data_IF_221696049842
#
_entry.id   IF_221696049842
#
_cell.length_a   1.000
_cell.length_b   1.000
_cell.length_c   1.000
_cell.angle_alpha   90.00
_cell.angle_beta   90.00
_cell.angle_gamma   90.00
#
_symmetry.space_group_name_H-M   'P 1'
#
loop_
_entity.id
_entity.type
_entity.pdbx_description
1 polymer ?
#
# COMPACT_ATOMS: atom_id res chain seq x y z
N UNK A 1 -7.89 -1.27 -11.09
CA UNK A 1 -7.54 -1.50 -10.21
C UNK A 1 -6.17 -0.36 -10.42
N UNK A 2 -5.46 -0.21 -8.28
CA UNK A 2 -4.57 0.79 -8.44
C UNK A 2 -3.35 0.07 -7.36
N UNK A 3 -2.57 -0.65 -8.21
CA UNK A 3 -1.09 -1.27 -7.80
C UNK A 3 -0.33 0.05 -8.08
N UNK A 4 1.10 -0.49 -7.43
CA UNK A 4 2.26 0.40 -6.91
C UNK A 4 3.02 -0.05 -5.50
N UNK A 5 4.45 -0.15 -5.97
CA UNK A 5 4.98 -0.36 -4.98
C UNK A 5 4.91 0.03 -3.43
N UNK A 6 5.04 -0.68 -2.47
CA UNK A 6 4.55 -0.71 -1.09
C UNK A 6 5.01 0.57 -0.39
N UNK A 7 3.92 1.15 0.13
CA UNK A 7 4.26 2.68 0.73
C UNK A 7 3.62 3.97 -0.84
N UNK A 8 3.80 3.39 -1.53
CA UNK A 8 3.40 4.51 -2.68
C UNK A 8 2.31 5.72 -2.56
N UNK A 9 1.18 4.82 -1.40
CA UNK A 9 0.10 5.64 -1.17
C UNK A 9 -1.08 5.51 -1.87
N UNK A 10 -0.71 4.02 -2.13
CA UNK A 10 -2.25 3.35 -2.62
C UNK A 10 -3.84 3.02 -1.94
N UNK A 11 -3.77 3.12 -0.64
CA UNK A 11 -5.01 2.96 0.31
C UNK A 11 -5.33 4.62 0.28
N UNK A 12 -4.76 5.61 0.53
CA UNK A 12 -4.71 6.86 0.49
C UNK A 12 -5.50 7.41 -0.64
N UNK A 13 -5.05 7.20 -1.78
CA UNK A 13 -5.40 7.21 -2.85
C UNK A 13 -6.74 6.42 -3.68
N UNK A 14 -6.76 5.42 -3.13
CA UNK A 14 -7.99 4.87 -3.39
C UNK A 14 -8.87 5.71 -2.83
N UNK A 15 -9.01 5.73 -1.34
CA UNK A 15 -10.05 6.41 -0.77
C UNK A 15 -10.66 8.34 -1.15
N UNK A 16 -9.36 8.75 -1.29
CA UNK A 16 -9.84 10.03 -2.31
C UNK A 16 -10.49 9.96 -3.59
N UNK A 17 -10.40 8.84 -4.59
CA UNK A 17 -10.87 8.61 -5.19
C UNK A 17 -11.94 8.57 -5.50
N UNK A 18 -12.38 7.24 -3.88
CA UNK A 18 -13.80 6.69 -3.53
C UNK A 18 -15.10 7.99 -2.96
N UNK A 19 -14.62 8.94 -2.66
CA UNK A 19 -14.79 10.37 -1.94
C UNK A 19 -15.24 11.06 -3.08
N UNK A 20 -14.31 11.23 -4.27
CA UNK A 20 -14.79 11.79 -5.88
C UNK A 20 -16.23 11.19 -6.11
N UNK A 21 -16.18 10.12 -6.65
CA UNK A 21 -17.03 8.97 -6.93
C UNK A 21 -18.09 9.34 -6.30
N UNK A 22 -18.18 9.06 -5.02
CA UNK A 22 -19.30 9.51 -4.14
C UNK A 22 -19.74 10.68 -4.28
N UNK A 23 -19.23 11.91 -4.48
CA UNK A 23 -19.29 13.35 -4.74
C UNK A 23 -20.08 13.53 -5.89
N UNK A 24 -19.96 12.23 -6.75
CA UNK A 24 -20.57 12.07 -8.59
C UNK A 24 -21.95 11.00 -8.14
N UNK A 25 -22.49 10.84 -7.19
CA UNK A 25 -23.74 10.36 -6.74
C UNK A 25 -23.22 8.78 -6.96
N UNK A 26 -22.35 8.30 -7.31
CA UNK A 26 -21.39 6.91 -7.20
C UNK A 26 -21.61 5.99 -5.86
N UNK A 27 -21.90 4.92 -6.32
CA UNK A 27 -21.37 3.78 -4.86
C UNK A 27 -20.18 2.99 -5.33
N UNK A 28 -19.31 3.37 -3.94
CA UNK A 28 -18.44 2.30 -3.95
C UNK A 28 -17.85 1.43 -3.58
N UNK A 29 -17.95 0.19 -3.90
CA UNK A 29 -17.26 -1.00 -3.52
C UNK A 29 -15.56 -0.72 -3.55
N UNK A 30 -15.19 -1.64 -2.17
CA UNK A 30 -13.45 -1.61 -1.85
C UNK A 30 -13.61 -2.61 -1.78
N UNK A 31 -12.41 -3.18 -2.35
CA UNK A 31 -11.22 -4.82 -2.79
C UNK A 31 -10.05 -4.15 -2.13
N UNK A 32 -9.64 -4.85 -0.40
CA UNK A 32 -8.53 -4.56 -0.45
C UNK A 32 -7.85 -5.97 -0.15
N UNK A 33 -6.14 -5.87 -0.55
CA UNK A 33 -5.79 -7.24 -0.24
C UNK A 33 -4.37 -7.20 0.54
N UNK A 34 -3.87 -8.04 0.94
CA UNK A 34 -3.02 -8.11 1.94
C UNK A 34 -2.80 -9.53 2.16
N UNK A 35 -1.17 -9.57 2.43
CA UNK A 35 -0.82 -11.47 2.55
C UNK A 35 -1.39 -11.68 3.84
N UNK A 36 -1.86 -11.38 4.93
CA UNK A 36 -2.06 -11.53 6.23
C UNK A 36 -3.77 -11.05 6.72
N UNK A 37 -3.91 -11.44 7.68
CA UNK A 37 -5.20 -10.61 8.46
C UNK A 37 -4.77 -9.59 9.16
N UNK A 38 -6.37 -8.90 9.41
CA UNK A 38 -5.70 -7.53 10.44
C UNK A 38 -4.78 -6.74 10.08
N UNK A 39 -5.38 -5.66 9.12
CA UNK A 39 -4.50 -4.61 8.12
C UNK A 39 -5.32 -3.20 8.37
N UNK A 40 -3.96 -2.73 8.67
CA UNK A 40 -4.20 -1.18 8.91
C UNK A 40 -4.86 -0.72 8.02
N UNK A 41 -4.79 -0.93 6.98
CA UNK A 41 -5.71 -0.58 5.36
C UNK A 41 -6.75 -0.64 5.72
N UNK A 42 -7.79 -2.02 6.20
CA UNK A 42 -8.81 -2.38 6.31
C UNK A 42 -9.57 -1.49 7.68
N UNK A 43 -8.86 -1.02 8.51
CA UNK A 43 -9.52 -0.11 9.90
C UNK A 43 -9.82 1.09 8.57
N UNK A 44 -8.71 1.70 8.39
CA UNK A 44 -9.07 2.80 7.41
C UNK A 44 -9.75 2.91 6.92
N UNK A 45 -10.59 2.31 5.71
CA UNK A 45 -11.45 1.74 4.94
C UNK A 45 -12.92 1.77 5.75
N UNK A 46 -13.07 0.93 6.77
CA UNK A 46 -13.99 0.70 7.78
C UNK A 46 -14.32 2.34 8.80
N UNK A 47 -13.30 2.90 8.50
CA UNK A 47 -13.87 4.04 9.58
C UNK A 47 -14.57 5.51 8.66
N UNK A 48 -14.02 5.14 7.21
CA UNK A 48 -14.68 5.88 5.89
C UNK A 48 -16.29 5.37 5.50
N UNK A 49 -16.72 4.00 6.61
CA UNK A 49 -18.18 3.90 6.32
C UNK A 49 -18.30 2.91 5.12
N UNK A 50 -17.72 2.70 4.06
CA UNK A 50 -17.13 2.41 2.82
C UNK A 50 -17.60 0.52 2.87
N UNK A 51 -18.22 0.10 1.76
CA UNK A 51 -18.57 -1.22 1.74
C UNK A 51 -17.71 -1.78 1.45
N UNK A 52 -16.51 -2.63 2.22
CA UNK A 52 -15.23 -3.22 1.81
C UNK A 52 -14.92 -4.74 1.88
N UNK A 53 -14.44 -5.09 1.34
CA UNK A 53 -14.00 -6.75 1.37
C UNK A 53 -12.54 -6.56 1.47
N UNK A 54 -12.16 -7.69 2.41
CA UNK A 54 -10.55 -8.01 2.74
C UNK A 54 -10.18 -9.43 1.65
N UNK A 55 -9.10 -9.66 0.71
CA UNK A 55 -8.72 -10.67 0.59
C UNK A 55 -7.59 -10.91 1.35
N UNK A 56 -7.01 -12.22 1.95
CA UNK A 56 -5.45 -12.43 2.89
C UNK A 56 -5.41 -13.63 2.25
N UNK A 57 -4.01 -14.26 2.54
CA UNK A 57 -3.37 -15.37 2.11
C UNK A 57 -2.88 -15.31 0.85
N UNK A 58 -2.72 -13.99 0.51
CA UNK A 58 -2.47 -14.37 -1.29
C UNK A 58 -2.83 -13.39 -2.45
N UNK A 59 -2.03 -12.66 -3.11
CA UNK A 59 -2.46 -11.93 -3.95
C UNK A 59 -3.77 -11.93 -5.00
N UNK A 60 -4.42 -10.62 -5.28
CA UNK A 60 -5.54 -11.23 -6.47
C UNK A 60 -5.18 -12.10 -7.90
N UNK A 61 -3.63 -12.18 -7.71
CA UNK A 61 -3.25 -13.12 -9.48
C UNK A 61 -3.64 -14.69 -8.64
N UNK A 62 -3.06 -15.05 -7.36
CA UNK A 62 -3.10 -16.17 -6.80
C UNK A 62 -4.65 -16.77 -6.41
N UNK A 63 -5.47 -15.52 -5.52
CA UNK A 63 -6.79 -15.80 -5.24
C UNK A 63 -7.88 -14.76 -6.09
N UNK A 64 -7.65 -15.49 -7.49
CA UNK A 64 -8.13 -14.39 -8.18
C UNK A 64 -9.74 -15.25 -8.44
N UNK A 65 -9.81 -16.52 -7.65
CA UNK A 65 -11.30 -16.65 -7.17
C UNK A 65 -12.12 -15.94 -6.11
N UNK A 66 -11.41 -15.41 -5.15
CA UNK A 66 -11.62 -14.69 -3.71
C UNK A 66 -12.04 -13.34 -4.23
N UNK A 67 -11.21 -12.74 -4.84
CA UNK A 67 -11.03 -11.40 -6.11
C UNK A 67 -12.94 -11.52 -6.14
N UNK A 68 -13.09 -12.21 -7.53
CA UNK A 68 -14.41 -12.59 -7.67
C UNK A 68 -15.61 -12.91 -6.94
N UNK A 69 -15.53 -13.73 -5.98
CA UNK A 69 -16.10 -14.03 -4.59
C UNK A 69 -16.62 -12.34 -3.85
N UNK A 70 -15.69 -11.69 -3.61
CA UNK A 70 -15.97 -10.59 -3.03
C UNK A 70 -16.40 -9.46 -3.91
N UNK A 71 -15.96 -9.31 -5.08
CA UNK A 71 -16.77 -8.53 -5.99
C UNK A 71 -18.15 -9.13 -5.99
N UNK A 72 -18.79 -10.11 -6.06
CA UNK A 72 -20.33 -10.79 -6.06
C UNK A 72 -20.92 -10.31 -4.89
N UNK A 73 -20.01 -10.58 -4.10
CA UNK A 73 -20.47 -9.91 -2.26
C UNK A 73 -20.45 -8.73 -2.34
N UNK A 74 -20.02 -7.48 -2.58
CA UNK A 74 -20.41 -6.61 -2.63
C UNK A 74 -21.51 -5.94 -3.67
N UNK A 75 -21.70 -6.43 -4.42
CA UNK A 75 -22.63 -6.32 -5.66
C UNK A 75 -24.43 -6.86 -5.12
N UNK A 76 -24.27 -8.10 -3.98
CA UNK A 76 -25.44 -8.34 -3.48
C UNK A 76 -25.66 -7.22 -2.35
N UNK A 77 -24.37 -7.17 -2.13
CA UNK A 77 -25.18 -6.20 -0.42
C UNK A 77 -25.09 -4.79 -0.85
N UNK A 78 -24.09 -4.19 -1.51
CA UNK A 78 -23.75 -2.84 -1.83
C UNK A 78 -24.19 -1.94 -2.87
N UNK A 79 -24.27 -3.04 -3.99
CA UNK A 79 -24.48 -2.93 -5.00
C UNK A 79 -23.87 -1.57 -5.74
N UNK A 80 -22.15 -2.07 -5.72
CA UNK A 80 -21.93 -0.52 -5.97
C UNK A 80 -21.57 -0.62 -7.29
N UNK A 81 -21.56 1.38 -8.00
CA UNK A 81 -21.60 1.27 -9.46
C UNK A 81 -19.85 0.87 -10.34
N UNK A 82 -19.09 1.55 -8.97
CA UNK A 82 -17.66 0.87 -9.19
C UNK A 82 -16.92 -0.10 -7.87
N UNK A 83 -16.28 -0.55 -8.88
CA UNK A 83 -14.90 -1.44 -7.94
C UNK A 83 -13.76 -0.38 -7.57
N UNK A 84 -13.39 -0.06 -6.44
CA UNK A 84 -11.79 0.11 -6.43
C UNK A 84 -10.80 -1.17 -5.55
N UNK A 85 -10.18 -1.54 -6.31
CA UNK A 85 -9.21 -2.92 -6.07
C UNK A 85 -7.46 -2.71 -5.41
N UNK A 86 -7.09 -3.07 -4.44
CA UNK A 86 -5.77 -2.90 -4.05
C UNK A 86 -5.33 -3.68 -4.27
N UNK A 87 -4.13 -4.46 -4.49
CA UNK A 87 -3.94 -5.52 -4.65
C UNK A 87 -2.59 -5.45 -3.97
N UNK A 88 -2.10 -6.48 -3.55
CA UNK A 88 -0.61 -6.49 -2.92
C UNK A 88 0.58 -5.76 -3.47
N UNK A 89 0.95 -4.79 -2.43
CA UNK A 89 1.85 -4.32 -2.73
C UNK A 89 3.68 -4.61 -3.32
N UNK A 90 3.86 -5.53 -3.12
CA UNK A 90 4.89 -6.44 -4.02
C UNK A 90 4.44 -7.24 -5.19
N UNK A 91 3.09 -7.19 -5.75
CA UNK A 91 2.78 -8.08 -6.99
C UNK A 91 3.05 -7.27 -8.09
N UNK A 92 3.67 -7.95 -9.15
CA UNK A 92 3.37 -7.52 -10.54
C UNK A 92 2.60 -8.35 -11.09
N UNK A 93 2.77 -8.57 -12.88
CA UNK A 93 1.95 -9.44 -13.39
C UNK A 93 0.42 -9.19 -13.54
N UNK A 94 -0.30 -8.16 -12.91
CA UNK A 94 -1.80 -8.12 -12.63
C UNK A 94 -2.27 -7.72 -14.24
N UNK A 95 -2.09 -7.28 -14.84
CA UNK A 95 -2.66 -7.32 -16.53
C UNK A 95 -2.87 -8.68 -17.03
N UNK A 96 -1.99 -9.57 -16.89
CA UNK A 96 -2.25 -10.87 -17.96
C UNK A 96 -2.73 -11.83 -16.94
N UNK A 97 -2.28 -11.82 -15.19
CA UNK A 97 -2.98 -12.61 -14.16
C UNK A 97 -4.29 -12.29 -13.81
N UNK A 98 -4.90 -11.10 -13.78
CA UNK A 98 -6.15 -10.59 -12.88
C UNK A 98 -7.18 -9.63 -14.31
N UNK A 99 -6.23 -8.57 -14.61
CA UNK A 99 -7.22 -7.67 -15.54
C UNK A 99 -7.89 -8.33 -17.22
N UNK A 100 -6.87 -9.34 -17.57
CA UNK A 100 -6.74 -9.79 -18.83
C UNK A 100 -8.25 -11.17 -18.61
N UNK A 101 -7.73 -11.72 -17.61
CA UNK A 101 -8.87 -13.22 -17.11
C UNK A 101 -10.35 -12.36 -16.33
N UNK A 102 -10.21 -11.38 -15.94
CA UNK A 102 -11.49 -10.49 -15.66
C UNK A 102 -12.36 -10.06 -16.92
N UNK A 103 -11.37 -9.77 -17.61
CA UNK A 103 -12.28 -8.81 -19.04
C UNK A 103 -12.94 -10.39 -19.90
N UNK A 104 -12.25 -11.47 -19.82
CA UNK A 104 -12.20 -12.60 -20.73
C UNK A 104 -13.42 -13.36 -20.06
N UNK A 105 -13.52 -13.93 -18.88
CA UNK A 105 -14.37 -14.42 -18.36
C UNK A 105 -15.60 -13.57 -17.80
N UNK A 106 -15.62 -12.22 -17.54
CA UNK A 106 -16.53 -11.47 -16.83
C UNK A 106 -17.20 -10.50 -17.31
N UNK A 107 -16.56 -9.68 -18.89
CA UNK A 107 -16.53 -8.94 -19.54
C UNK A 107 -18.62 -8.46 -19.67
N UNK A 108 -18.96 -9.32 -19.80
CA UNK A 108 -20.39 -8.92 -19.59
C UNK A 108 -20.83 -8.46 -18.54
N UNK A 109 -20.35 -8.66 -17.19
CA UNK A 109 -20.41 -8.47 -15.68
C UNK A 109 -19.72 -7.13 -15.68
N UNK A 110 -18.85 -6.69 -15.61
CA UNK A 110 -17.55 -5.80 -15.51
C UNK A 110 -16.94 -5.01 -16.85
N UNK A 111 -17.21 -3.89 -16.89
CA UNK A 111 -15.54 -2.71 -17.34
C UNK A 111 -14.31 -2.48 -16.55
N UNK A 112 -13.59 -2.82 -17.08
CA UNK A 112 -12.31 -3.09 -16.40
C UNK A 112 -10.87 -1.79 -16.80
N UNK A 113 -11.38 -0.89 -16.31
CA UNK A 113 -10.13 0.34 -15.84
C UNK A 113 -9.27 -0.12 -16.01
N UNK A 114 -8.06 0.69 -16.82
CA UNK A 114 -6.86 0.84 -17.16
C UNK A 114 -5.76 0.88 -15.96
N UNK A 115 -5.03 0.02 -15.79
CA UNK A 115 -4.03 -0.79 -14.50
C UNK A 115 -3.53 0.62 -14.19
N UNK A 116 -3.81 1.49 -12.90
CA UNK A 116 -2.71 2.10 -12.71
C UNK A 116 -1.75 2.05 -11.67
N UNK A 117 -0.53 2.22 -11.42
CA UNK A 117 0.66 2.04 -11.04
C UNK A 117 1.00 3.57 -10.20
N UNK A 118 0.76 3.67 -8.93
CA UNK A 118 1.47 4.70 -8.45
C UNK A 118 2.69 4.53 -7.79
N UNK A 119 3.55 5.68 -7.79
CA UNK A 119 5.22 5.97 -7.54
C UNK A 119 5.33 6.37 -6.37
N UNK A 120 6.16 6.32 -5.37
CA UNK A 120 6.55 6.87 -4.52
C UNK A 120 7.95 8.24 -5.09
N UNK A 121 7.63 9.23 -5.48
CA UNK A 121 8.37 9.74 -6.21
C UNK A 121 9.89 9.67 -5.97
N UNK A 122 10.45 9.92 -4.41
CA UNK A 122 11.36 9.83 -3.89
C UNK A 122 12.28 8.55 -4.37
N UNK A 123 11.44 7.09 -3.86
CA UNK A 123 11.95 6.16 -4.22
C UNK A 123 11.80 5.87 -6.02
N UNK A 124 11.07 6.46 -6.98
CA UNK A 124 11.84 6.18 -7.99
C UNK A 124 12.30 7.14 -8.63
N UNK A 125 12.84 8.15 -8.10
CA UNK A 125 13.76 9.11 -8.26
C UNK A 125 15.54 8.77 -8.15
N UNK A 126 15.54 7.92 -6.80
CA UNK A 126 16.38 6.93 -6.28
C UNK A 126 16.67 5.67 -7.82
N UNK A 127 15.48 5.10 -7.91
CA UNK A 127 15.58 3.76 -8.78
C UNK A 127 15.93 4.61 -10.07
N UNK A 128 15.60 4.97 -11.39
CA UNK A 128 16.05 5.85 -11.66
C UNK A 128 17.39 6.85 -11.92
N UNK A 129 18.36 6.57 -11.01
CA UNK A 129 19.12 7.11 -10.71
C UNK A 129 19.26 8.95 -10.80
N UNK A 130 18.08 9.51 -10.42
CA UNK A 130 17.90 11.05 -10.56
C UNK A 130 18.06 11.56 -9.63
N UNK A 131 18.04 10.77 -8.04
CA UNK A 131 18.65 11.37 -6.61
C UNK A 131 19.47 9.92 -6.21
N UNK A 132 20.81 10.77 -5.10
CA UNK A 132 21.38 9.86 -4.64
C UNK A 132 20.91 8.66 -3.37
N UNK A 133 20.86 7.44 -3.08
CA UNK A 133 20.24 7.06 -2.06
C UNK A 133 20.33 5.50 -2.33
N UNK A 134 20.11 4.82 -1.00
CA UNK A 134 20.24 3.34 -1.19
C UNK A 134 18.80 3.19 -1.83
N UNK A 135 18.59 1.84 -2.78
CA UNK A 135 17.42 1.24 -3.13
C UNK A 135 17.93 -0.20 -2.90
N UNK A 136 16.38 -1.05 -3.06
CA UNK A 136 16.49 -2.42 -2.95
C UNK A 136 17.15 -3.21 -3.38
N UNK A 137 17.80 -4.62 -3.54
CA UNK A 137 18.59 -5.40 -4.30
C UNK A 137 17.99 -5.25 -5.57
N UNK A 138 18.65 -5.67 -6.35
CA UNK A 138 18.14 -5.88 -7.76
C UNK A 138 16.75 -7.06 -8.13
N UNK A 139 16.30 -8.25 -7.10
CA UNK A 139 15.66 -8.53 -7.00
C UNK A 139 14.40 -8.10 -6.75
N UNK A 140 14.41 -7.38 -6.01
CA UNK A 140 13.42 -6.62 -5.24
C UNK A 140 12.79 -5.45 -6.21
N UNK A 141 13.95 -4.54 -6.93
CA UNK A 141 13.72 -3.52 -7.64
C UNK A 141 13.32 -3.79 -9.20
N UNK A 142 13.62 -5.74 -9.26
CA UNK A 142 13.04 -6.62 -10.49
C UNK A 142 11.59 -6.37 -10.73
N UNK A 143 10.60 -6.57 -9.42
CA UNK A 143 9.73 -6.57 -9.01
C UNK A 143 9.02 -5.14 -9.15
N UNK A 144 9.59 -4.12 -8.31
CA UNK A 144 9.53 -2.49 -9.19
C UNK A 144 9.14 -2.43 -10.64
N UNK A 145 10.31 -2.25 -11.05
CA UNK A 145 10.09 -2.40 -12.62
C UNK A 145 8.98 -3.00 -13.40
N UNK A 146 8.95 -4.29 -12.91
CA UNK A 146 7.78 -4.93 -13.94
C UNK A 146 6.65 -4.30 -13.11
N UNK A 147 6.31 -3.92 -12.32
CA UNK A 147 5.22 -3.19 -12.28
C UNK A 147 5.04 -1.70 -12.71
N UNK A 148 5.82 -0.85 -13.20
CA UNK A 148 5.90 0.34 -14.01
C UNK A 148 5.44 -0.04 -15.70
N UNK A 149 6.23 -1.42 -16.18
CA UNK A 149 6.34 -1.78 -17.04
C UNK A 149 4.82 -2.36 -17.80
N UNK A 150 4.19 -2.83 -17.22
CA UNK A 150 2.58 -3.34 -16.96
C UNK A 150 1.50 -2.09 -17.25
N UNK A 151 1.80 -0.97 -16.31
CA UNK A 151 0.98 0.45 -16.05
C UNK A 151 0.28 0.92 -17.64
N UNK A 152 -0.70 1.29 -17.34
CA UNK A 152 -1.50 1.84 -18.40
C UNK A 152 -1.07 2.99 -18.07
N UNK A 153 -1.51 3.09 -16.92
CA UNK A 153 -1.03 4.95 -15.84
C UNK A 153 0.03 4.70 -14.52
N UNK A 154 1.20 5.63 -14.90
CA UNK A 154 1.97 5.49 -13.38
C UNK A 154 1.65 6.86 -13.01
N UNK A 155 1.66 6.83 -12.04
CA UNK A 155 1.04 8.00 -11.12
C UNK A 155 2.10 8.60 -10.18
N UNK A 156 2.68 9.48 -10.44
CA UNK A 156 3.80 10.15 -9.89
C UNK A 156 2.26 10.33 -8.65
N UNK A 157 2.68 9.89 -7.34
CA UNK A 157 1.90 10.46 -6.00
C UNK A 157 2.88 11.32 -5.08
N UNK A 158 2.32 12.09 -4.21
CA UNK A 158 2.84 12.59 -3.07
C UNK A 158 3.86 13.95 -4.19
N UNK A 159 3.38 14.07 -5.08
CA UNK A 159 4.38 15.17 -5.43
C UNK A 159 4.62 16.71 -4.77
N UNK A 160 3.95 17.01 -3.44
CA UNK A 160 4.02 17.49 -2.61
C UNK A 160 5.26 17.41 -2.04
N UNK A 161 6.33 16.38 -2.26
CA UNK A 161 7.67 16.06 -1.43
C UNK A 161 8.76 16.51 -2.79
N UNK A 162 8.53 16.68 -3.95
CA UNK A 162 9.38 17.24 -4.61
C UNK A 162 9.20 19.13 -5.32
N UNK A 163 10.66 19.65 -5.59
CA UNK A 163 10.09 20.80 -5.74
C UNK A 163 9.96 20.70 -7.48
N UNK A 164 9.30 21.62 -7.99
CA UNK A 164 8.66 21.64 -9.31
C UNK A 164 9.90 21.21 -10.37
N UNK A 165 10.86 21.41 -10.89
CA UNK A 165 12.18 21.10 -11.50
C UNK A 165 12.36 19.63 -11.25
N UNK A 166 12.46 19.01 -9.94
CA UNK A 166 12.35 17.51 -9.90
C UNK A 166 11.33 16.57 -9.77
N UNK A 167 10.27 17.64 -10.57
CA UNK A 167 8.69 16.62 -10.53
C UNK A 167 9.00 16.50 -12.20
N UNK A 168 9.78 17.46 -12.87
CA UNK A 168 10.01 17.62 -14.47
C UNK A 168 10.66 16.26 -14.84
N UNK A 169 12.21 16.45 -14.06
CA UNK A 169 12.46 15.45 -14.20
C UNK A 169 12.28 14.18 -14.05
N UNK A 170 11.51 13.86 -12.94
CA UNK A 170 11.07 12.16 -12.73
C UNK A 170 10.05 12.55 -13.60
N UNK A 171 9.13 13.19 -14.21
CA UNK A 171 8.16 12.57 -15.02
C UNK A 171 8.35 12.48 -16.58
N UNK A 172 9.65 13.48 -17.13
CA UNK A 172 10.86 12.92 -18.35
C UNK A 172 11.50 12.15 -17.95
N UNK A 173 11.93 11.40 -17.15
CA UNK A 173 12.75 9.94 -17.19
C UNK A 173 11.62 8.93 -17.15
N UNK A 174 10.38 9.22 -16.28
CA UNK A 174 9.49 7.66 -16.35
C UNK A 174 8.90 7.70 -17.65
N UNK A 175 8.47 8.86 -18.13
CA UNK A 175 7.69 8.75 -19.54
C UNK A 175 9.14 8.27 -20.64
N UNK A 176 10.06 8.36 -20.45
CA UNK A 176 11.05 8.26 -21.50
C UNK A 176 11.47 6.13 -21.51
N UNK A 177 11.53 5.95 -19.68
CA UNK A 177 11.79 4.56 -19.36
C UNK A 177 10.17 3.56 -19.84
N UNK A 178 9.12 4.28 -19.72
CA UNK A 178 7.89 3.42 -19.77
C UNK A 178 7.47 4.10 -20.65
N UNK A 179 7.47 4.39 -22.38
CA UNK A 179 6.66 4.94 -23.20
C UNK A 179 5.63 4.70 -23.23
N UNK A 180 5.06 2.97 -23.35
CA UNK A 180 4.06 3.14 -23.46
C UNK A 180 2.80 3.39 -21.94
N UNK A 181 2.79 3.92 -21.05
CA UNK A 181 2.46 4.01 -19.93
C UNK A 181 2.05 5.44 -20.20
N UNK A 182 0.73 6.12 -19.46
CA UNK A 182 0.71 7.47 -19.91
C UNK A 182 1.08 7.85 -18.05
N UNK A 183 2.02 8.72 -18.03
CA UNK A 183 2.29 9.76 -16.44
C UNK A 183 1.68 10.61 -16.08
N UNK A 184 1.01 10.23 -15.25
CA UNK A 184 0.22 11.52 -14.75
C UNK A 184 1.18 11.90 -12.51
N UNK A 185 0.61 13.14 -12.54
CA UNK A 185 1.17 13.64 -11.41
C UNK A 185 0.16 13.62 -10.27
N UNK A 186 -0.26 13.32 -9.11
CA UNK A 186 -0.89 13.48 -8.44
C UNK A 186 -0.57 13.67 -6.79
N UNK A 187 -1.24 14.24 -5.88
CA UNK A 187 -1.07 14.62 -4.34
C UNK A 187 -2.62 13.61 -3.59
N UNK A 188 -2.16 12.40 -3.23
CA UNK A 188 -3.62 11.84 -2.46
C UNK A 188 -3.68 12.64 -1.19
N UNK A 189 -2.74 13.32 -0.77
CA UNK A 189 -2.98 14.79 0.66
C UNK A 189 -3.89 15.46 0.06
N UNK A 190 -3.42 16.55 -1.18
CA UNK A 190 -3.63 17.52 -1.19
C UNK A 190 -5.27 17.54 -1.87
N UNK A 191 -5.06 16.12 -2.73
CA UNK A 191 -6.09 16.10 -3.84
C UNK A 191 -5.58 16.44 -5.14
N UNK A 192 -4.71 17.45 -5.31
CA UNK A 192 -4.27 17.47 -6.36
C UNK A 192 -4.12 16.84 -7.70
N UNK A 193 -4.18 17.17 -8.72
CA UNK A 193 -4.05 15.97 -9.86
C UNK A 193 -5.08 14.34 -9.72
N UNK A 194 -5.58 13.91 -8.76
CA UNK A 194 -6.59 13.28 -8.83
C UNK A 194 -7.82 13.05 -9.87
N UNK A 195 -8.08 14.53 -10.20
CA UNK A 195 -9.35 14.33 -11.13
C UNK A 195 -8.42 14.10 -12.83
N UNK A 196 -7.36 14.11 -13.02
CA UNK A 196 -6.83 14.12 -13.95
C UNK A 196 -6.38 12.77 -14.27
N UNK A 197 -6.07 12.33 -12.75
CA UNK A 197 -6.04 10.75 -13.12
C UNK A 197 -7.22 9.86 -13.39
N UNK A 198 -7.91 10.35 -12.63
CA UNK A 198 -9.22 9.97 -12.88
C UNK A 198 -9.95 9.63 -14.21
N UNK A 199 -9.52 11.28 -14.78
CA UNK A 199 -9.99 11.21 -16.50
C UNK A 199 -8.95 10.07 -17.60
N UNK A 200 -7.73 9.82 -17.07
CA UNK A 200 -6.77 8.76 -17.67
C UNK A 200 -7.62 7.56 -17.62
N UNK A 201 -8.10 7.22 -16.67
CA UNK A 201 -8.36 5.85 -16.18
C UNK A 201 -10.30 5.84 -16.98
N UNK A 202 -10.55 6.96 -16.96
CA UNK A 202 -12.21 6.82 -17.61
C UNK A 202 -11.83 7.10 -19.34
N UNK A 203 -10.57 7.11 -19.64
CA UNK A 203 -10.47 6.86 -20.99
C UNK A 203 -10.79 5.39 -21.84
N UNK A 204 -11.96 5.19 -22.47
CA UNK A 204 -12.63 3.86 -22.67
C UNK A 204 -11.37 3.23 -24.10
N UNK A 205 -10.42 3.33 -24.16
CA UNK A 205 -9.63 2.90 -24.52
C UNK A 205 -8.63 1.40 -24.00
N UNK A 206 -9.17 0.61 -24.47
CA UNK A 206 -8.43 -0.77 -23.85
C UNK A 206 -7.07 -0.58 -24.76
N UNK A 207 -5.86 -0.43 -23.89
CA UNK A 207 -4.88 -0.67 -24.38
C UNK A 207 -4.30 -2.01 -24.68
N UNK A 208 -4.70 -2.36 -26.17
CA UNK A 208 -4.25 -3.95 -26.44
C UNK A 208 -2.60 -3.67 -26.27
N UNK A 209 -1.89 -4.51 -25.16
CA UNK A 209 -0.57 -4.89 -25.18
C UNK A 209 -0.44 -6.27 -25.11
N UNK A 210 0.71 -6.40 -25.90
CA UNK A 210 1.52 -7.84 -25.55
C UNK A 210 1.53 -8.33 -24.26
N UNK A 211 1.27 -9.55 -23.17
CA UNK A 211 1.38 -9.86 -22.25
C UNK A 211 3.03 -9.06 -21.64
N UNK A 212 3.22 -8.28 -20.44
CA UNK A 212 5.06 -8.57 -20.17
C UNK A 212 5.40 -9.73 -19.96
N UNK A 213 6.70 -9.73 -20.50
CA UNK A 213 7.93 -11.20 -19.59
C UNK A 213 8.15 -11.05 -18.34
N UNK A 214 7.65 -12.28 -17.91
CA UNK A 214 8.30 -11.93 -16.33
C UNK A 214 8.62 -13.49 -16.08
N UNK A 215 9.82 -13.26 -15.91
CA UNK A 215 10.75 -14.37 -15.20
C UNK A 215 10.51 -14.53 -13.47
N UNK A 216 9.32 -15.62 -13.30
CA UNK A 216 8.83 -16.02 -12.03
C UNK A 216 9.81 -16.62 -11.20
N UNK A 217 10.75 -16.96 -11.40
CA UNK A 217 11.93 -17.28 -10.19
C UNK A 217 12.36 -16.11 -9.66
N UNK A 218 13.02 -14.89 -10.62
CA UNK A 218 13.31 -13.80 -10.02
C UNK A 218 12.08 -13.29 -9.51
N UNK A 219 11.28 -12.88 -9.65
CA UNK A 219 10.43 -12.64 -9.20
C UNK A 219 9.86 -13.00 -7.28
N UNK A 220 10.44 -14.32 -7.72
CA UNK A 220 9.37 -15.40 -6.19
C UNK A 220 10.40 -14.65 -5.50
N UNK A 221 11.98 -14.72 -6.07
CA UNK A 221 13.61 -14.37 -5.34
C UNK A 221 13.18 -12.62 -4.20
N UNK A 222 12.38 -12.21 -5.02
CA UNK A 222 12.39 -10.53 -4.45
C UNK A 222 11.46 -10.52 -4.16
N UNK A 223 10.48 -11.19 -3.54
CA UNK A 223 9.44 -11.84 -2.46
C UNK A 223 9.90 -11.63 -1.50
N UNK A 224 10.85 -13.20 -1.90
CA UNK A 224 11.23 -13.80 -0.14
C UNK A 224 12.33 -12.40 -0.06
N UNK A 225 13.11 -11.90 -0.03
CA UNK A 225 13.75 -10.80 0.57
C UNK A 225 12.79 -9.89 1.20
N UNK A 226 11.70 -9.63 1.13
CA UNK A 226 11.25 -8.85 1.48
C UNK A 226 10.46 -9.41 3.02
N UNK A 227 10.88 -8.79 3.92
CA UNK A 227 10.19 -9.38 5.25
C UNK A 227 8.77 -9.06 5.36
N UNK A 228 8.47 -9.19 6.04
CA UNK A 228 7.01 -8.82 6.64
C UNK A 228 6.66 -9.34 8.06
N UNK A 229 6.11 -7.82 8.81
CA UNK A 229 5.78 -8.62 10.55
C UNK A 229 4.10 -7.42 10.26
N UNK A 230 3.36 -8.05 11.31
CA UNK A 230 2.20 -7.74 11.78
C UNK A 230 2.47 -7.73 13.49
N UNK A 231 1.71 -6.80 13.67
CA UNK A 231 1.82 -7.08 15.31
C UNK A 231 0.96 -6.34 16.05
N UNK A 232 -0.44 -6.62 16.93
CA UNK A 232 -0.97 -5.93 17.76
C UNK A 232 -0.61 -5.93 19.02
N UNK A 233 -1.16 -4.89 19.94
CA UNK A 233 -0.61 -5.40 21.04
C UNK A 233 -2.01 -3.91 21.38
N UNK A 234 -1.68 -4.10 23.24
CA UNK A 234 -2.82 -3.37 24.31
C UNK A 234 -1.75 -2.48 24.64
N UNK A 235 -2.36 -1.06 25.40
CA UNK A 235 -1.05 -0.11 25.91
C UNK A 235 -2.45 0.16 26.89
N UNK A 236 -1.88 0.38 28.18
CA UNK A 236 -2.45 0.58 29.61
C UNK A 236 -1.61 1.48 30.18
N UNK A 237 -2.22 2.59 30.76
CA UNK A 237 -1.35 3.94 31.39
C UNK A 237 -2.35 4.66 32.14
N UNK A 238 -1.92 5.50 32.86
CA UNK A 238 -2.80 6.55 33.96
C UNK A 238 -3.23 7.38 32.90
N UNK A 239 -2.46 7.86 31.91
CA UNK A 239 -2.38 8.95 30.68
C UNK A 239 -1.37 8.81 30.29
N UNK A 240 -1.34 9.30 28.94
CA UNK A 240 -0.27 9.12 28.06
C UNK A 240 -0.73 9.76 26.58
N UNK A 241 0.10 10.74 25.95
CA UNK A 241 -0.30 11.38 24.37
C UNK A 241 0.05 10.14 23.63
N UNK A 242 -0.71 9.74 23.01
CA UNK A 242 -0.76 8.67 22.35
C UNK A 242 -0.48 9.19 20.90
N UNK A 243 -0.39 10.34 20.10
CA UNK A 243 0.49 10.89 19.06
C UNK A 243 1.58 11.38 19.61
N UNK A 244 1.91 11.37 20.27
CA UNK A 244 3.68 11.27 20.84
C UNK A 244 4.49 10.25 20.59
N UNK A 245 4.07 9.52 21.41
CA UNK A 245 3.91 7.83 21.70
C UNK A 245 4.25 6.64 19.91
N UNK A 246 3.21 7.16 19.28
CA UNK A 246 3.14 6.75 18.15
C UNK A 246 4.02 7.51 17.24
N UNK A 247 4.48 8.67 16.87
CA UNK A 247 5.22 9.28 16.48
C UNK A 247 6.72 9.10 16.70
N UNK A 248 7.42 8.51 18.04
CA UNK A 248 8.55 8.48 18.49
C UNK A 248 8.71 6.52 18.25
N UNK A 249 7.69 6.22 18.12
CA UNK A 249 7.65 4.28 18.16
C UNK A 249 8.31 4.15 16.46
N UNK A 250 7.11 4.87 15.52
CA UNK A 250 7.49 4.80 13.92
C UNK A 250 9.05 5.50 13.53
N UNK A 251 9.30 6.36 14.34
CA UNK A 251 10.88 7.40 13.90
C UNK A 251 12.01 5.72 14.83
N UNK A 252 11.52 5.46 15.47
CA UNK A 252 12.78 4.75 16.46
C UNK A 252 13.15 2.81 15.87
N UNK A 253 12.24 2.73 15.45
CA UNK A 253 11.71 1.46 14.49
C UNK A 253 12.41 1.85 13.05
N UNK A 254 12.24 3.13 12.40
CA UNK A 254 13.01 3.34 11.45
C UNK A 254 14.36 3.38 11.28
N UNK A 255 14.52 4.35 12.51
CA UNK A 255 16.22 4.72 12.76
C UNK A 255 16.88 3.60 13.23
N UNK A 256 16.30 2.45 13.75
CA UNK A 256 17.02 0.91 14.27
C UNK A 256 17.17 0.05 13.04
N UNK A 257 15.94 -0.19 12.59
CA UNK A 257 16.09 -0.67 10.76
C UNK A 257 16.91 -0.10 9.73
N UNK A 258 17.59 1.19 9.83
CA UNK A 258 18.44 2.03 9.15
C UNK A 258 19.93 1.32 9.29
N UNK A 259 20.20 1.63 10.79
CA UNK A 259 21.15 1.11 11.60
C UNK A 259 21.59 -0.45 11.75
N UNK A 260 20.65 -1.04 11.08
CA UNK A 260 21.22 -2.35 10.75
C UNK A 260 21.21 -2.73 9.28
N UNK A 261 21.17 -1.87 8.54
CA UNK A 261 20.97 -1.53 7.08
C UNK A 261 19.71 -2.42 6.25
N UNK A 262 18.73 -2.37 6.89
CA UNK A 262 17.49 -3.20 6.78
C UNK A 262 17.05 -2.10 5.92
N UNK A 263 16.60 -1.85 4.80
CA UNK A 263 15.60 -1.05 4.09
C UNK A 263 14.04 -1.34 3.61
N UNK A 264 13.02 -0.10 4.97
CA UNK A 264 11.99 0.18 4.62
C UNK A 264 11.23 0.28 3.18
N UNK A 265 10.33 -0.48 3.37
CA UNK A 265 9.46 -0.39 2.27
C UNK A 265 8.03 0.39 2.29
N UNK A 266 7.39 -0.59 3.86
CA UNK A 266 6.56 0.44 4.24
C UNK A 266 6.55 0.29 5.76
N UNK A 267 6.68 1.11 6.49
CA UNK A 267 6.19 0.95 7.96
C UNK A 267 5.09 1.70 8.41
N UNK A 268 4.11 1.50 8.65
CA UNK A 268 2.51 1.91 9.23
C UNK A 268 2.26 1.54 10.24
N UNK A 269 1.59 2.24 11.09
CA UNK A 269 1.25 1.96 13.03
C UNK A 269 0.05 2.79 12.69
N UNK A 270 -0.71 2.33 13.74
CA UNK A 270 -2.01 2.82 14.42
C UNK A 270 -2.39 2.34 15.70
N UNK A 271 -3.05 3.56 15.90
CA UNK A 271 -3.32 3.34 17.60
C UNK A 271 -4.94 3.98 17.96
N UNK A 272 -5.39 3.26 18.29
CA UNK A 272 -7.05 3.86 18.73
C UNK A 272 -7.59 3.40 20.17
N UNK A 273 -8.23 4.04 20.70
CA UNK A 273 -8.76 3.92 22.41
C UNK A 273 -9.75 2.84 21.97
N UNK A 274 -10.30 1.98 23.47
CA UNK A 274 -10.85 0.99 22.88
C UNK A 274 -12.52 0.97 22.79
N UNK A 275 -12.53 2.01 22.85
CA UNK A 275 -14.45 3.32 23.04
C UNK A 275 -14.16 4.27 22.00
N UNK A 276 -15.04 4.64 21.01
CA UNK A 276 -15.39 5.65 20.36
C UNK A 276 -14.33 5.46 19.09
N UNK A 277 -14.25 5.91 18.26
CA UNK A 277 -13.93 6.33 16.95
C UNK A 277 -12.76 6.83 16.06
N UNK A 278 -11.88 7.42 17.63
CA UNK A 278 -10.80 7.95 17.09
C UNK A 278 -9.58 7.23 16.82
N UNK A 279 -8.84 7.54 16.07
CA UNK A 279 -7.43 7.01 15.42
C UNK A 279 -6.51 7.92 15.17
N UNK A 280 -5.20 7.44 15.81
CA UNK A 280 -3.94 7.86 15.25
C UNK A 280 -3.46 7.04 14.05
N UNK A 281 -2.80 7.80 13.57
CA UNK A 281 -2.16 7.16 12.06
C UNK A 281 -0.63 7.66 11.99
N UNK A 282 0.28 6.63 11.97
CA UNK A 282 1.79 7.24 11.39
C UNK A 282 2.54 5.85 11.00
N UNK A 283 3.31 7.09 9.67
CA UNK A 283 3.82 6.24 8.47
C UNK A 283 5.13 6.48 8.32
N UNK A 284 5.73 5.19 7.93
CA UNK A 284 7.35 5.54 7.04
C UNK A 284 7.66 4.88 6.10
N UNK A 285 7.87 5.69 4.68
CA UNK A 285 7.87 4.90 3.69
C UNK A 285 9.40 4.89 3.30
N UNK A 286 10.55 5.39 3.56
CA UNK A 286 12.10 5.43 3.23
C UNK A 286 12.77 5.63 4.42
N UNK A 287 14.11 5.13 4.61
CA UNK A 287 14.53 5.38 5.53
C UNK A 287 15.82 6.49 4.98
N UNK A 288 15.46 7.29 6.72
CA UNK A 288 16.06 8.62 6.99
C UNK A 288 14.77 9.35 6.39
N UNK A 289 13.96 9.16 6.23
CA UNK A 289 12.76 9.74 6.33
C UNK A 289 12.10 10.34 7.24
N UNK A 290 11.19 11.00 7.25
CA UNK A 290 10.05 11.87 8.58
C UNK A 290 9.06 10.93 8.72
N UNK A 291 9.10 10.72 9.63
CA UNK A 291 7.61 10.06 10.12
C UNK A 291 6.21 11.03 9.62
N UNK A 292 5.24 10.32 8.84
CA UNK A 292 4.22 11.05 8.49
C UNK A 292 2.78 10.58 9.60
N UNK A 293 2.30 11.16 9.93
CA UNK A 293 1.11 11.39 10.98
C UNK A 293 0.13 11.84 9.75
N UNK A 294 -0.79 10.41 9.59
CA UNK A 294 -2.24 11.46 8.72
C UNK A 294 -3.63 11.87 9.67
N UNK A 295 -3.42 10.99 10.69
CA UNK A 295 -4.65 11.24 11.92
C UNK A 295 -4.35 10.99 13.63
N UNK A 296 -5.14 12.42 13.88
CA UNK A 296 -4.14 12.02 15.51
C UNK A 296 -5.34 12.31 15.90
N UNK A 297 -5.40 11.87 17.08
CA UNK A 297 -6.09 11.27 18.84
C UNK A 297 -6.15 12.95 18.93
N UNK A 298 -7.72 13.16 19.47
CA UNK A 298 -8.21 14.05 20.15
C UNK A 298 -7.76 14.55 21.45
N UNK A 299 -7.70 13.37 22.59
CA UNK A 299 -7.51 13.25 23.28
C UNK A 299 -6.18 12.46 24.16
N UNK A 300 -5.69 12.24 24.79
CA UNK A 300 -4.53 11.31 25.67
C UNK A 300 -5.70 10.22 25.85
N UNK A 301 -5.00 9.34 25.98
CA UNK A 301 -5.38 7.61 26.63
C UNK A 301 -4.91 7.19 27.95
N UNK A 302 -6.11 6.18 28.75
CA UNK A 302 -5.77 5.76 29.21
C UNK A 302 -5.55 4.00 29.17
N UNK A 303 -6.41 3.59 27.90
CA UNK A 303 -5.89 2.47 26.90
C UNK A 303 -6.05 2.45 25.50
N UNK A 304 -5.09 1.94 24.56
CA UNK A 304 -5.20 1.86 23.46
C UNK A 304 -5.07 0.56 22.82
N UNK A 305 -5.82 0.29 21.70
CA UNK A 305 -5.05 -0.56 20.68
C UNK A 305 -4.09 -0.27 19.64
N UNK A 306 -2.93 -0.69 19.46
CA UNK A 306 -1.69 -0.39 18.84
C UNK A 306 -1.49 -1.84 17.53
N UNK A 307 -1.82 -0.77 16.40
CA UNK A 307 -1.58 -2.03 15.22
C UNK A 307 0.02 -1.44 14.43
N UNK A 308 0.95 -2.85 14.33
CA UNK A 308 1.65 -2.58 13.48
C UNK A 308 1.72 -2.93 12.28
N UNK A 309 1.74 -2.40 11.10
CA UNK A 309 2.15 -3.39 9.52
C UNK A 309 3.67 -2.79 9.42
N UNK A 310 4.58 -3.82 8.86
CA UNK A 310 6.28 -3.31 8.74
C UNK A 310 6.16 -4.21 7.55
N UNK A 311 6.99 -3.94 6.47
CA UNK A 311 7.18 -4.97 5.57
C UNK A 311 9.11 -3.56 4.95
N UNK A 312 9.33 -4.79 4.90
CA UNK A 312 11.26 -4.44 4.74
C UNK A 312 12.11 -5.22 4.58
N UNK A 313 13.08 -5.00 3.46
CA UNK A 313 13.98 -5.83 3.00
C UNK A 313 15.26 -6.69 3.97
N UNK A 314 14.65 -7.33 4.61
CA UNK A 314 15.20 -7.71 5.98
C UNK A 314 14.65 -9.31 6.28
N UNK A 315 15.39 -9.83 7.54
CA UNK A 315 14.38 -10.68 8.00
C UNK A 315 13.06 -10.98 8.84
N UNK A 316 12.86 -11.46 8.70
CA UNK A 316 11.22 -11.32 9.67
C UNK A 316 11.23 -11.67 10.93
N UNK A 317 12.09 -11.98 11.58
CA UNK A 317 12.53 -12.18 12.92
C UNK A 317 13.52 -11.34 13.56
N UNK A 318 13.91 -10.49 12.88
CA UNK A 318 14.69 -9.29 13.11
C UNK A 318 13.93 -8.01 13.09
N UNK A 319 12.67 -7.66 11.65
CA UNK A 319 11.41 -7.37 12.02
C UNK A 319 10.50 -7.17 13.46
N UNK A 320 10.64 -8.89 13.77
CA UNK A 320 9.92 -8.82 14.94
C UNK A 320 10.33 -8.50 16.09
N UNK A 321 12.10 -8.70 16.41
CA UNK A 321 12.75 -8.45 17.54
C UNK A 321 13.04 -6.65 17.79
N UNK A 322 13.37 -6.20 17.01
CA UNK A 322 13.09 -4.47 16.41
C UNK A 322 11.82 -3.44 17.13
N UNK A 323 11.04 -4.56 16.41
CA UNK A 323 9.45 -4.17 16.69
C UNK A 323 9.14 -4.39 17.95
N UNK A 324 9.27 -5.11 18.39
CA UNK A 324 8.99 -5.54 19.96
C UNK A 324 9.59 -4.73 20.89
N UNK A 325 11.27 -4.65 20.78
CA UNK A 325 12.09 -3.58 21.20
C UNK A 325 11.76 -2.02 21.75
N UNK A 326 11.28 -1.67 20.34
CA UNK A 326 10.66 -0.26 20.15
C UNK A 326 9.55 0.03 21.05
N UNK A 327 8.26 -0.87 20.98
CA UNK A 327 7.19 -0.76 21.66
C UNK A 327 7.03 -0.95 23.20
N UNK A 328 8.20 -1.78 23.62
CA UNK A 328 8.60 -1.60 24.70
C UNK A 328 9.05 -0.64 25.50
N UNK A 329 9.98 0.02 24.14
CA UNK A 329 11.09 1.42 24.67
C UNK A 329 9.88 2.27 24.71
N UNK A 330 8.88 2.56 23.72
CA UNK A 330 7.67 3.63 23.62
C UNK A 330 6.54 3.44 25.10
N UNK A 331 6.01 2.51 25.51
CA UNK A 331 5.46 2.05 26.35
C UNK A 331 6.08 2.70 27.60
N UNK A 332 7.12 2.17 28.03
CA UNK A 332 8.08 2.68 29.23
C UNK A 332 8.26 4.29 29.32
N UNK A 333 8.06 5.00 28.18
CA UNK A 333 8.31 6.11 28.22
C UNK A 333 7.11 6.86 28.39
N UNK A 334 6.14 6.60 27.77
CA UNK A 334 4.89 6.84 28.07
C UNK A 334 4.08 6.42 29.46
N UNK A 335 4.98 5.71 30.31
CA UNK A 335 4.57 5.21 31.22
C UNK A 335 3.30 4.32 31.29
N UNK A 336 2.95 3.48 29.87
CA UNK A 336 1.53 2.45 29.98
C UNK A 336 2.81 1.01 30.41
N UNK A 337 1.80 0.62 30.05
CA UNK A 337 2.21 -1.08 30.17
C UNK A 337 1.50 -1.72 28.61
N UNK A 338 2.67 -2.73 28.34
CA UNK A 338 1.75 -3.31 26.84
C UNK A 338 1.87 -4.51 26.91
N UNK A 339 0.64 -5.50 26.19
CA UNK A 339 0.49 -6.82 25.99
C UNK A 339 0.62 -6.65 24.61
N UNK A 340 1.48 -7.97 23.96
CA UNK A 340 1.18 -8.38 22.38
C UNK A 340 0.18 -9.22 22.86
N UNK A 341 -0.94 -9.18 21.82
CA UNK A 341 -2.23 -9.49 21.37
C UNK A 341 -1.80 -10.74 19.92
N UNK A 342 -1.21 -10.11 18.99
CA UNK A 342 -0.79 -11.09 17.72
C UNK A 342 0.67 -10.59 17.40
N UNK A 343 1.18 -11.43 16.71
CA UNK A 343 2.26 -11.23 16.24
C UNK A 343 2.56 -12.26 15.17
N UNK A 344 2.94 -11.92 14.03
CA UNK A 344 3.03 -12.68 12.78
C UNK A 344 4.59 -12.69 11.64
N UNK A 345 5.34 -12.62 11.90
CA UNK A 345 6.30 -12.30 11.05
C UNK A 345 7.06 -13.20 9.96
N UNK A 346 7.00 -13.48 8.83
CA UNK A 346 6.65 -14.21 7.85
C UNK A 346 7.97 -13.45 5.96
N UNK A 347 7.60 -14.32 5.29
CA UNK A 347 8.05 -14.51 4.43
C UNK A 347 6.74 -14.75 2.76
N UNK A 348 6.53 -13.46 2.07
CA UNK A 348 5.45 -13.91 1.19
C UNK A 348 5.72 -14.96 0.51
N UNK A 349 4.76 -15.73 0.19
CA UNK A 349 4.64 -17.08 -0.82
C UNK A 349 4.77 -16.86 -2.21
N UNK A 350 5.78 -17.74 -3.01
CA UNK A 350 5.85 -16.95 -4.20
C UNK A 350 5.05 -17.32 -4.94
N UNK A 351 4.79 -16.41 -6.13
CA UNK A 351 3.40 -15.97 -7.03
C UNK A 351 2.80 -17.50 -7.52
N UNK A 352 1.81 -18.33 -7.37
CA UNK A 352 1.26 -18.93 -8.19
C UNK A 352 -0.26 -18.62 -9.07
N UNK A 353 0.03 -17.87 -9.92
CA UNK A 353 -1.26 -16.79 -10.17
C UNK A 353 -2.55 -18.10 -11.06
N UNK A 354 -3.58 -18.30 -10.77
CA UNK A 354 -4.36 -18.98 -11.15
C UNK A 354 -5.10 -19.18 -12.62
N UNK A 355 -4.58 -17.73 -13.50
CA UNK A 355 -4.52 -17.51 -14.32
C UNK A 355 -3.34 -16.93 -14.96
N UNK A 356 -3.02 -16.96 -16.34
CA UNK A 356 -2.10 -15.85 -17.35
C UNK A 356 -2.13 -16.21 -18.51
N UNK A 357 -3.07 -14.76 -19.16
CA UNK A 357 -3.51 -14.48 -20.07
C UNK A 357 -2.30 -13.78 -20.94
N UNK A 358 -2.17 -14.07 -22.10
CA UNK A 358 -1.73 -13.19 -23.56
C UNK A 358 -2.09 -12.20 -23.98
#
# INVERSE_FOLDING_TARGET
>A
MVGGFLGAGKTTAILEVAQRLIAQGLRVGLISNDQSVGLVDTTMFGSGGLPTEEISGGCFCCRFQSLVEAAQKLATEARPDAFLAEPVGSCTDLQATVSYPLKQLYGDDYSVAPLSVLVDPIRASRLLGLRPGKTFSPKVNYIYNKQLEEADVIVINKVDLLEASQLEELHAALQAAYPAAEVVRASARSGDGIDQWMAAIAADAPRARDAMKVDYETYAEGEALLGWLNLSATLRGDSFDGNQLLSSLIAAIGARLAADGIEVAHLKATLAPNQGNDLAVANLVLNGGQAERSHDLAAPLEEGELLVNLRAEGDPAALEAITREQIAAAARTANAAFDILHCEAFRPSPPTPTHRYA
#
